data_IF_219360652856
#
_entry.id   IF_219360652856
#
_cell.length_a   1.000
_cell.length_b   1.000
_cell.length_c   1.000
_cell.angle_alpha   90.00
_cell.angle_beta   90.00
_cell.angle_gamma   90.00
#
_symmetry.space_group_name_H-M   'P 1'
#
loop_
_entity.id
_entity.type
_entity.pdbx_description
1 polymer ?
#
# COMPACT_ATOMS: atom_id res chain seq x y z
N UNK A 1 -15.39 22.56 4.77
CA UNK A 1 -14.09 22.82 4.39
C UNK A 1 -13.45 21.09 3.87
N UNK A 2 -14.41 19.79 4.82
CA UNK A 2 -14.01 19.01 4.84
C UNK A 2 -14.40 17.75 3.80
N UNK A 3 -15.46 18.42 2.73
CA UNK A 3 -15.89 17.61 1.51
C UNK A 3 -14.72 18.19 0.33
N UNK A 4 -13.79 18.62 0.37
CA UNK A 4 -12.84 19.15 -0.55
C UNK A 4 -11.49 18.40 -0.77
N UNK A 5 -10.71 18.25 0.65
CA UNK A 5 -9.77 17.00 1.08
C UNK A 5 -10.56 15.68 0.40
N UNK A 6 -11.50 15.48 0.95
CA UNK A 6 -12.05 13.92 0.66
C UNK A 6 -11.98 13.55 -0.81
N UNK A 7 -12.18 14.37 -1.78
CA UNK A 7 -12.84 14.31 -3.26
C UNK A 7 -11.11 14.20 -3.68
N UNK A 8 -10.32 14.72 -3.23
CA UNK A 8 -9.12 14.73 -3.90
C UNK A 8 -7.71 13.63 -2.88
N UNK A 9 -8.81 13.67 -2.30
CA UNK A 9 -7.84 11.96 -1.75
C UNK A 9 -8.05 10.97 -2.93
N UNK A 10 -9.72 10.90 -3.08
CA UNK A 10 -9.69 10.07 -3.93
C UNK A 10 -9.48 9.56 -5.07
N UNK A 11 -8.76 10.62 -5.76
CA UNK A 11 -8.00 10.51 -7.03
C UNK A 11 -6.61 10.36 -6.73
N UNK A 12 -5.92 9.94 -6.23
CA UNK A 12 -4.87 10.09 -5.47
C UNK A 12 -4.56 8.60 -5.57
N UNK A 13 -3.14 8.00 -6.49
CA UNK A 13 -2.91 6.54 -6.05
C UNK A 13 -2.22 6.38 -4.96
N UNK A 14 -3.60 6.12 -3.92
CA UNK A 14 -3.04 5.48 -2.33
C UNK A 14 -3.60 4.33 -2.27
N UNK A 15 -2.75 3.64 -1.29
CA UNK A 15 -3.24 2.34 -0.46
C UNK A 15 -3.57 2.21 0.90
N UNK A 16 -4.67 1.35 1.15
CA UNK A 16 -4.78 1.14 2.35
C UNK A 16 -3.53 0.40 2.91
N UNK A 17 -2.59 0.81 4.28
CA UNK A 17 -1.91 -0.54 5.02
C UNK A 17 -2.86 -1.78 5.52
N UNK A 18 -2.50 -2.79 5.42
CA UNK A 18 -3.21 -4.15 5.91
C UNK A 18 -2.60 -4.52 6.97
N UNK A 19 -3.05 -4.63 7.97
CA UNK A 19 -2.32 -5.03 9.09
C UNK A 19 -1.80 -6.90 8.62
N UNK A 20 -0.67 -7.25 9.10
CA UNK A 20 -0.08 -8.91 8.71
C UNK A 20 -1.11 -10.11 9.18
N UNK A 21 -1.50 -9.74 10.37
CA UNK A 21 -2.90 -10.57 10.97
C UNK A 21 -4.38 -10.76 9.37
N UNK A 22 -4.40 -9.27 8.94
CA UNK A 22 -5.48 -9.10 7.90
C UNK A 22 -4.66 -9.93 6.65
N UNK A 23 -3.90 -9.76 6.49
CA UNK A 23 -3.11 -10.59 5.24
C UNK A 23 -2.68 -12.15 4.66
N UNK A 24 -2.90 -12.66 6.40
CA UNK A 24 -3.43 -13.86 6.80
C UNK A 24 -4.04 -14.47 6.32
N UNK A 25 -5.85 -13.95 6.28
CA UNK A 25 -6.64 -14.01 5.92
C UNK A 25 -7.57 -13.78 4.83
N UNK A 26 -6.53 -12.84 3.70
CA UNK A 26 -6.50 -12.67 2.33
C UNK A 26 -6.00 -14.31 1.38
N UNK A 27 -7.05 -14.53 0.39
CA UNK A 27 -6.86 -14.71 -0.63
C UNK A 27 -5.50 -14.80 -1.38
N UNK A 28 -4.58 -15.92 -1.98
CA UNK A 28 -3.06 -15.27 -2.25
C UNK A 28 -3.07 -14.29 -4.02
N UNK A 29 -4.72 -14.41 -4.48
CA UNK A 29 -4.34 -13.81 -5.15
C UNK A 29 -5.05 -12.03 -5.23
N UNK A 30 -5.47 -12.22 -3.79
CA UNK A 30 -5.74 -10.83 -3.35
C UNK A 30 -4.38 -10.01 -3.06
N UNK A 31 -3.42 -10.96 -2.33
CA UNK A 31 -2.21 -10.77 -1.98
C UNK A 31 -1.26 -10.08 -3.26
N UNK A 32 -1.24 -10.72 -4.62
CA UNK A 32 -0.61 -10.76 -5.42
C UNK A 32 -1.23 -9.25 -5.88
N UNK A 33 -2.81 -8.75 -6.18
CA UNK A 33 -3.39 -7.69 -6.67
C UNK A 33 -3.17 -6.46 -5.70
N UNK A 34 -2.77 -6.80 -4.24
CA UNK A 34 -2.11 -5.91 -3.20
C UNK A 34 -0.47 -5.42 -3.32
N UNK A 35 0.07 -6.50 -3.36
CA UNK A 35 1.49 -6.32 -3.87
C UNK A 35 1.35 -5.38 -5.55
N UNK A 36 0.80 -6.10 -6.43
CA UNK A 36 0.81 -4.61 -8.00
C UNK A 36 0.05 -3.31 -7.53
N UNK A 37 -0.68 -2.96 -6.29
CA UNK A 37 -1.10 -1.88 -6.08
C UNK A 37 -0.06 -1.03 -5.50
N UNK A 38 0.83 -1.76 -4.30
CA UNK A 38 1.58 -0.89 -3.89
C UNK A 38 3.05 -0.47 -4.90
N UNK A 39 3.25 -1.29 -5.60
CA UNK A 39 4.62 -1.56 -6.52
C UNK A 39 4.35 -0.22 -7.69
N UNK A 40 2.47 0.38 -8.09
CA UNK A 40 2.28 1.29 -8.78
C UNK A 40 2.23 2.55 -8.71
N UNK A 41 2.71 2.16 -6.91
CA UNK A 41 2.87 3.60 -5.94
C UNK A 41 3.74 4.61 -6.24
N UNK A 42 3.69 5.79 -6.33
CA UNK A 42 4.87 7.25 -6.89
C UNK A 42 6.05 6.61 -5.73
N UNK A 43 7.21 7.08 -6.72
CA UNK A 43 8.58 6.85 -5.98
C UNK A 43 8.91 7.56 -4.53
N UNK A 44 8.58 8.54 -4.85
CA UNK A 44 8.68 9.86 -3.81
C UNK A 44 7.83 11.19 -4.00
N UNK A 45 7.96 12.08 -3.00
CA UNK A 45 7.23 12.78 -3.09
C UNK A 45 7.42 14.00 -4.00
N UNK A 46 8.83 14.50 -3.87
CA UNK A 46 9.62 14.66 -4.73
C UNK A 46 9.54 15.08 -6.45
N UNK A 47 9.24 13.55 -6.63
CA UNK A 47 9.07 13.11 -8.10
C UNK A 47 7.19 13.07 -8.32
N UNK A 48 6.29 13.75 -7.21
CA UNK A 48 5.11 13.45 -7.38
C UNK A 48 4.53 15.25 -7.91
N UNK A 49 3.46 14.71 -8.78
CA UNK A 49 2.54 16.30 -8.91
C UNK A 49 1.62 16.49 -7.38
N UNK A 50 2.33 15.99 -6.42
CA UNK A 50 1.45 16.29 -5.34
C UNK A 50 1.49 17.50 -4.49
N UNK A 51 0.33 18.42 -3.73
CA UNK A 51 0.64 19.27 -3.06
C UNK A 51 0.98 18.68 -1.66
N UNK A 52 1.54 19.62 -0.96
CA UNK A 52 1.94 19.06 0.16
C UNK A 52 0.60 19.17 1.55
N UNK A 53 -0.58 19.94 0.72
CA UNK A 53 -1.76 19.70 1.85
C UNK A 53 -2.06 18.11 1.23
N UNK A 54 -2.27 17.76 -0.15
CA UNK A 54 -2.68 16.22 -0.46
C UNK A 54 -1.82 15.46 0.29
N UNK A 55 -0.49 15.43 0.21
CA UNK A 55 0.23 14.61 1.38
C UNK A 55 -0.19 14.87 2.26
N UNK A 56 -0.23 15.71 3.34
CA UNK A 56 -0.57 15.51 4.73
C UNK A 56 -2.01 14.84 5.25
N UNK A 57 -3.02 15.21 3.94
CA UNK A 57 -4.19 14.58 4.27
C UNK A 57 -4.02 12.89 4.35
N UNK A 58 -2.99 12.55 3.23
CA UNK A 58 -3.16 11.26 3.15
C UNK A 58 -2.39 10.68 4.22
N UNK A 59 -1.43 11.30 5.33
CA UNK A 59 -0.29 11.06 5.94
C UNK A 59 -1.66 10.93 6.99
N UNK A 60 -2.87 12.43 7.00
CA UNK A 60 -3.48 12.28 8.02
C UNK A 60 -4.95 11.26 8.46
N UNK A 61 -5.00 10.59 7.07
CA UNK A 61 -5.77 9.63 6.71
C UNK A 61 -4.66 8.15 7.05
N UNK A 62 -3.66 7.93 7.00
CA UNK A 62 -3.23 6.40 7.68
C UNK A 62 -2.92 5.65 6.59
N UNK A 63 -2.83 6.65 4.76
CA UNK A 63 -2.56 5.70 3.46
C UNK A 63 -1.37 5.72 2.90
N UNK A 64 -0.96 4.46 2.00
CA UNK A 64 0.64 4.54 1.96
C UNK A 64 0.46 5.65 0.43
N UNK A 65 1.12 6.36 0.17
CA UNK A 65 1.22 7.21 -1.21
C UNK A 65 2.31 6.57 -1.90
N UNK A 66 3.38 6.70 -0.94
CA UNK A 66 5.41 6.78 -1.77
C UNK A 66 5.83 5.46 -0.97
N UNK A 67 6.81 5.23 -1.73
CA UNK A 67 7.64 4.02 -1.94
C UNK A 67 8.24 4.30 -0.91
N UNK A 68 9.18 5.47 -0.70
CA UNK A 68 10.02 5.94 0.16
C UNK A 68 9.84 6.12 1.79
N UNK A 69 8.94 5.80 1.97
CA UNK A 69 7.70 5.82 3.39
C UNK A 69 8.56 4.51 3.84
N UNK A 70 8.47 4.72 5.47
CA UNK A 70 8.90 3.37 6.71
C UNK A 70 7.36 2.58 6.38
N UNK A 71 6.02 3.32 5.81
CA UNK A 71 4.72 2.54 6.05
C UNK A 71 4.67 1.69 4.72
N UNK A 72 5.08 2.16 3.62
CA UNK A 72 5.31 1.46 2.11
C UNK A 72 5.86 0.10 2.61
N UNK A 73 7.53 0.47 3.28
CA UNK A 73 8.65 -0.41 3.05
C UNK A 73 7.96 -1.81 4.14
N UNK A 74 7.12 -0.79 5.35
CA UNK A 74 7.11 -2.55 6.06
C UNK A 74 5.75 -3.02 5.38
N UNK A 75 4.73 -2.31 4.85
CA UNK A 75 3.37 -3.10 4.12
C UNK A 75 4.05 -3.51 2.60
N UNK A 76 5.13 -3.62 2.42
CA UNK A 76 5.46 -4.38 0.74
C UNK A 76 5.86 -5.57 1.87
N UNK A 77 7.09 -5.15 2.57
CA UNK A 77 7.88 -6.74 3.35
C UNK A 77 6.93 -7.67 3.95
N UNK A 78 5.70 -7.04 4.31
CA UNK A 78 4.78 -7.94 5.13
C UNK A 78 4.13 -8.92 3.64
N UNK A 79 3.79 -7.87 2.94
CA UNK A 79 3.49 -8.89 1.53
C UNK A 79 3.99 -9.92 0.98
N UNK A 80 5.28 -9.56 0.34
CA UNK A 80 6.41 -10.58 0.43
C UNK A 80 6.35 -11.17 0.98
N UNK A 81 6.65 -11.33 2.40
CA UNK A 81 6.80 -12.24 3.39
C UNK A 81 5.78 -13.40 3.61
N UNK A 82 4.46 -12.81 3.72
CA UNK A 82 3.53 -13.74 3.31
C UNK A 82 3.40 -14.85 1.85
N UNK A 83 3.61 -14.16 0.83
CA UNK A 83 3.26 -14.45 -0.22
C UNK A 83 4.58 -15.15 -0.25
N UNK A 84 5.87 -15.26 -0.06
CA UNK A 84 7.10 -16.14 0.17
C UNK A 84 6.51 -17.36 1.23
N UNK A 85 5.98 -17.25 2.35
CA UNK A 85 5.00 -19.01 2.61
C UNK A 85 4.38 -19.33 2.41
N UNK A 86 3.56 -18.82 1.20
CA UNK A 86 2.72 -19.53 0.57
C UNK A 86 3.40 -20.22 -0.77
N UNK A 87 4.43 -19.92 -1.53
CA UNK A 87 4.94 -20.58 -2.59
C UNK A 87 5.66 -21.24 -2.06
N UNK A 88 6.24 -21.96 -0.71
CA UNK A 88 6.87 -22.73 -0.29
C UNK A 88 6.23 -23.36 0.73
N UNK A 89 5.50 -24.24 0.15
CA UNK A 89 4.23 -26.06 0.28
C UNK A 89 5.63 -26.40 -0.83
N UNK A 90 6.19 -27.63 0.01
CA UNK A 90 6.97 -28.23 -1.12
C UNK A 90 5.70 -29.08 -1.65
N UNK A 91 5.59 -29.14 -3.31
CA UNK A 91 4.74 -30.41 -3.96
C UNK A 91 5.25 -31.87 -3.00
N UNK A 92 4.78 -32.26 -2.20
CA UNK A 92 5.40 -33.73 -2.18
C UNK A 92 4.59 -34.21 -3.18
N UNK A 93 5.42 -34.63 -3.98
CA UNK A 93 5.28 -36.20 -4.80
C UNK A 93 5.40 -37.08 -4.54
#
# INVERSE_FOLDING_TARGET
>A
MQDLVSKSIATLKTMKPVPPEDLEKLHTGSLLTRLQGLRSLHASFETSDWSPEARDAVEAAGLVAFKDTEIWQTAFQNLKQRLSRREHFPRAG
#
